data_IF_239486233947
#
_entry.id   IF_239486233947
#
_cell.length_a   1.000
_cell.length_b   1.000
_cell.length_c   1.000
_cell.angle_alpha   90.00
_cell.angle_beta   90.00
_cell.angle_gamma   90.00
#
_symmetry.space_group_name_H-M   'P 1'
#
loop_
_entity.id
_entity.type
_entity.pdbx_description
1 polymer ?
#
# COMPACT_ATOMS: atom_id res chain seq x y z
N UNK A 1 -34.38 8.28 -28.71
CA UNK A 1 -33.74 7.86 -29.32
C UNK A 1 -32.62 7.93 -28.64
N UNK A 2 -31.79 7.25 -28.14
CA UNK A 2 -30.54 7.07 -27.02
C UNK A 2 -29.54 7.47 -27.24
N UNK A 3 -28.18 9.14 -26.93
CA UNK A 3 -27.00 9.22 -27.26
C UNK A 3 -26.48 7.99 -26.24
N UNK A 4 -26.29 6.93 -26.36
CA UNK A 4 -25.51 5.84 -25.34
C UNK A 4 -24.64 5.04 -26.35
N UNK A 5 -23.26 5.74 -26.72
CA UNK A 5 -21.96 5.11 -26.22
C UNK A 5 -21.04 6.25 -26.56
N UNK A 6 -20.39 6.41 -25.09
CA UNK A 6 -19.16 7.29 -25.05
C UNK A 6 -18.39 5.59 -24.31
N UNK A 7 -18.27 5.06 -25.01
CA UNK A 7 -17.25 4.07 -24.52
C UNK A 7 -15.89 4.90 -24.31
N UNK A 8 -15.73 5.10 -23.43
CA UNK A 8 -14.27 5.70 -23.03
C UNK A 8 -13.69 4.56 -23.23
N UNK A 9 -12.32 4.33 -24.39
CA UNK A 9 -11.13 3.71 -25.05
C UNK A 9 -10.05 3.92 -23.41
N UNK A 10 -10.75 2.92 -22.68
CA UNK A 10 -9.64 2.93 -22.12
C UNK A 10 -8.19 2.14 -22.79
N UNK A 11 -7.49 3.60 -22.25
CA UNK A 11 -6.34 3.48 -23.02
C UNK A 11 -5.04 2.04 -22.87
N UNK A 12 -4.48 1.57 -23.17
CA UNK A 12 -3.92 0.09 -23.44
C UNK A 12 -2.75 0.46 -22.09
N UNK A 13 -2.87 -0.48 -21.27
CA UNK A 13 -1.97 0.18 -19.45
C UNK A 13 -0.60 -0.64 -20.39
N UNK A 14 -0.06 0.94 -20.41
CA UNK A 14 1.25 0.87 -20.82
C UNK A 14 1.90 0.44 -19.18
N UNK A 15 2.64 -0.98 -18.87
CA UNK A 15 2.92 -1.34 -17.72
C UNK A 15 4.05 -0.18 -17.25
N UNK A 16 3.78 0.27 -16.70
CA UNK A 16 4.38 1.33 -16.05
C UNK A 16 5.27 0.96 -15.27
N UNK A 17 6.53 1.80 -15.83
CA UNK A 17 7.39 0.56 -14.29
C UNK A 17 7.40 1.06 -13.48
N UNK A 18 7.04 2.31 -12.77
CA UNK A 18 6.87 2.78 -11.74
C UNK A 18 5.11 2.83 -11.34
N UNK A 19 4.93 2.62 -9.93
CA UNK A 19 3.30 2.11 -9.37
C UNK A 19 3.19 2.96 -8.10
N UNK A 20 2.69 3.55 -7.80
CA UNK A 20 2.27 3.84 -5.80
C UNK A 20 1.61 2.95 -5.28
N UNK A 21 1.28 2.54 -4.16
CA UNK A 21 1.08 2.25 -2.96
C UNK A 21 1.17 2.16 -1.73
N UNK A 22 0.17 2.20 -0.87
CA UNK A 22 0.02 2.51 0.41
C UNK A 22 0.95 1.27 1.25
N UNK A 23 2.13 1.18 1.85
CA UNK A 23 2.45 0.29 2.65
C UNK A 23 2.82 -0.14 3.86
N UNK A 24 2.04 -0.94 4.42
CA UNK A 24 1.91 -0.75 6.45
C UNK A 24 3.48 -2.06 6.59
N UNK A 25 4.24 -1.08 7.36
CA UNK A 25 5.38 -2.19 8.23
C UNK A 25 5.34 -1.23 9.42
N UNK A 26 6.03 -2.41 10.11
CA UNK A 26 6.19 -1.57 11.52
C UNK A 26 7.22 -0.12 11.44
N UNK A 27 7.05 0.27 12.40
CA UNK A 27 7.62 1.69 12.88
C UNK A 27 6.68 3.08 11.76
N UNK A 28 6.08 3.25 10.49
CA UNK A 28 5.19 3.44 10.01
C UNK A 28 3.92 4.59 10.54
N UNK A 29 3.91 5.78 10.20
CA UNK A 29 3.25 6.51 10.73
C UNK A 29 1.77 6.72 10.05
N UNK A 30 0.83 6.13 10.58
CA UNK A 30 -0.34 6.85 9.66
C UNK A 30 -1.47 7.28 10.16
N UNK A 31 -2.71 7.64 9.62
CA UNK A 31 -3.68 8.92 9.92
C UNK A 31 -4.57 7.70 10.00
N UNK A 32 -5.75 7.57 11.55
CA UNK A 32 -6.86 6.98 11.37
C UNK A 32 -7.47 8.04 12.70
N UNK A 33 -9.04 8.19 12.34
CA UNK A 33 -9.96 8.90 12.56
C UNK A 33 -9.33 10.15 13.12
N UNK A 34 -8.78 10.43 12.21
CA UNK A 34 -7.84 12.11 12.61
C UNK A 34 -6.43 12.14 13.70
N UNK A 35 -6.24 10.88 13.87
CA UNK A 35 -4.86 10.97 14.51
C UNK A 35 -3.47 10.09 14.33
N UNK A 36 -2.56 11.37 14.12
CA UNK A 36 -1.62 9.70 13.83
C UNK A 36 -0.92 8.88 14.62
N UNK A 37 -1.11 8.07 14.17
CA UNK A 37 -0.82 6.19 15.03
C UNK A 37 0.64 6.05 14.54
N UNK A 38 0.95 4.76 15.09
CA UNK A 38 2.24 4.17 14.26
C UNK A 38 1.90 2.95 14.62
N UNK A 39 2.62 2.16 12.84
CA UNK A 39 2.33 0.36 12.90
C UNK A 39 3.02 -0.51 13.88
N UNK A 40 2.84 -0.45 14.76
CA UNK A 40 3.34 -1.81 15.34
C UNK A 40 3.61 -3.65 14.77
N UNK A 41 2.54 -3.81 13.76
CA UNK A 41 2.73 -5.29 13.20
C UNK A 41 1.67 -5.28 12.05
N UNK A 42 1.80 -5.57 11.10
CA UNK A 42 0.57 -6.33 10.42
C UNK A 42 0.80 -7.97 10.38
N UNK A 43 -0.41 -8.14 10.53
CA UNK A 43 -0.47 -9.56 10.44
C UNK A 43 -1.88 -10.09 8.84
N UNK A 44 -1.15 -10.79 8.06
CA UNK A 44 -2.00 -11.38 7.16
C UNK A 44 -2.47 -13.03 7.46
N UNK A 45 -4.26 -13.18 7.48
CA UNK A 45 -4.66 -14.19 7.71
C UNK A 45 -6.19 -14.50 6.71
N UNK A 46 -6.04 -15.69 6.47
CA UNK A 46 -7.13 -15.84 5.31
C UNK A 46 -7.31 -14.88 4.70
N UNK A 47 -6.30 -14.55 3.54
CA UNK A 47 -6.65 -13.03 2.74
C UNK A 47 -6.78 -12.51 3.07
N UNK A 48 -7.27 -11.50 4.60
CA UNK A 48 -7.68 -10.58 5.14
C UNK A 48 -5.52 -9.77 5.71
N UNK A 49 -5.66 -8.62 5.83
CA UNK A 49 -4.76 -7.87 6.05
C UNK A 49 -5.24 -6.83 7.35
N UNK A 50 -4.51 -6.97 8.51
CA UNK A 50 -4.69 -6.36 9.70
C UNK A 50 -3.75 -5.69 10.45
N UNK A 51 -3.79 -4.26 10.82
CA UNK A 51 -2.64 -3.74 10.98
C UNK A 51 -2.67 -3.16 12.34
N UNK A 52 -2.13 -3.76 13.45
CA UNK A 52 -1.69 -3.41 14.70
C UNK A 52 -1.26 -1.95 14.70
N UNK A 53 -1.99 -0.99 15.39
CA UNK A 53 -1.10 0.49 16.01
C UNK A 53 -0.46 0.22 17.46
N UNK A 54 0.48 1.10 17.62
CA UNK A 54 1.27 1.29 18.64
C UNK A 54 -0.04 1.37 20.14
N UNK A 55 -0.07 0.72 21.31
CA UNK A 55 -0.68 0.90 22.23
C UNK A 55 -2.08 0.60 22.09
N UNK A 56 -2.30 0.17 21.00
CA UNK A 56 -4.07 -0.68 20.73
C UNK A 56 -3.88 -1.61 20.66
N UNK A 57 -5.68 -2.49 21.35
CA UNK A 57 -5.20 -3.85 21.45
C UNK A 57 -5.91 -4.33 20.21
N UNK A 58 -7.21 -3.33 19.56
CA UNK A 58 -7.95 -4.22 18.38
C UNK A 58 -7.04 -3.46 17.23
N UNK A 59 -7.09 -4.75 16.36
CA UNK A 59 -6.35 -4.03 14.87
C UNK A 59 -7.16 -3.64 14.33
N UNK A 60 -6.78 -2.59 13.07
CA UNK A 60 -7.51 -1.69 12.21
C UNK A 60 -7.27 -2.24 10.69
N UNK A 61 -8.43 -2.05 9.98
CA UNK A 61 -8.80 -2.60 8.63
C UNK A 61 -7.90 -1.61 7.83
N UNK A 62 -7.08 -1.88 6.82
CA UNK A 62 -5.94 -1.09 5.94
C UNK A 62 -6.67 0.17 5.56
N UNK A 63 -8.26 -0.28 5.40
CA UNK A 63 -9.19 0.49 4.38
C UNK A 63 -9.28 1.90 4.81
N UNK A 64 -9.26 1.53 6.68
CA UNK A 64 -9.50 2.95 7.33
C UNK A 64 -8.22 3.70 8.13
N UNK A 65 -7.30 3.24 7.66
CA UNK A 65 -6.05 3.74 7.71
C UNK A 65 -5.59 4.73 6.17
N UNK A 66 -4.83 5.41 6.57
CA UNK A 66 -4.15 6.83 5.50
C UNK A 66 -2.86 7.33 5.74
N UNK A 67 -1.76 6.71 4.57
CA UNK A 67 -1.02 7.27 4.54
C UNK A 67 -0.26 7.99 3.42
N UNK A 68 0.78 8.13 3.43
CA UNK A 68 1.32 8.47 2.15
C UNK A 68 1.95 7.55 1.19
N UNK A 69 1.75 7.24 -0.37
CA UNK A 69 1.83 5.72 -0.83
C UNK A 69 3.37 6.01 -0.90
N UNK A 70 4.24 4.86 -1.36
CA UNK A 70 5.30 5.09 -1.75
C UNK A 70 4.89 4.05 -3.21
N UNK A 71 6.41 4.85 -3.67
CA UNK A 71 6.76 4.35 -4.87
C UNK A 71 7.28 3.40 -5.28
N UNK A 72 7.10 2.72 -6.11
CA UNK A 72 7.16 1.31 -6.35
C UNK A 72 7.97 1.35 -7.51
N UNK A 73 9.27 0.30 -8.10
CA UNK A 73 9.65 0.15 -9.53
C UNK A 73 9.32 -1.81 -9.53
N UNK A 74 9.14 -1.99 -10.77
CA UNK A 74 8.72 -3.37 -11.39
C UNK A 74 10.15 -3.36 -11.93
N UNK A 75 11.50 -2.75 -12.05
CA UNK A 75 12.62 -3.04 -12.40
C UNK A 75 13.29 -3.48 -11.50
N UNK A 76 14.19 -4.66 -11.78
CA UNK A 76 14.86 -5.35 -10.26
C UNK A 76 16.14 -4.33 -10.35
N UNK A 77 16.32 -4.29 -8.65
CA UNK A 77 17.32 -3.42 -8.42
C UNK A 77 18.67 -4.55 -8.09
N UNK A 78 19.35 -4.56 -8.85
CA UNK A 78 20.80 -5.27 -8.59
C UNK A 78 21.13 -5.46 -6.89
N UNK A 79 20.62 -6.43 -5.91
CA UNK A 79 21.24 -6.71 -5.12
C UNK A 79 22.95 -6.67 -5.02
N UNK A 80 23.48 -4.97 -4.44
CA UNK A 80 25.14 -5.53 -4.17
C UNK A 80 25.50 -6.73 -2.98
N UNK A 81 25.67 -7.83 -3.50
CA UNK A 81 25.85 -9.02 -2.37
C UNK A 81 27.66 -8.49 -1.96
N UNK A 82 27.02 -7.68 -0.74
CA UNK A 82 28.28 -7.63 -0.15
C UNK A 82 28.13 -8.74 1.09
N UNK A 83 28.76 -9.42 0.04
CA UNK A 83 29.86 -10.91 0.97
C UNK A 83 30.76 -10.35 1.76
N UNK A 84 30.64 -9.73 3.22
CA UNK A 84 32.10 -9.29 3.83
C UNK A 84 32.98 -10.66 4.25
N UNK A 85 34.15 -10.38 3.54
CA UNK A 85 35.13 -10.80 3.93
C UNK A 85 35.80 -10.57 5.54
#
# INVERSE_FOLDING_TARGET
MNPGQAEGQQAPYTRGHTFQMPVFKPGVRVMHAGRSETVSHVVLRRREMMVHLVGRDEPVKPERLTLTPTMFTTERRPEVLSWFL
#
